data_IF_444572598232
#
_entry.id   IF_444572598232
#
_cell.length_a   1.000
_cell.length_b   1.000
_cell.length_c   1.000
_cell.angle_alpha   90.00
_cell.angle_beta   90.00
_cell.angle_gamma   90.00
#
_symmetry.space_group_name_H-M   'P 1'
#
loop_
_entity.id
_entity.type
_entity.pdbx_description
1 polymer ?
#
# COMPACT_ATOMS: atom_id res chain seq x y z
N UNK A 1 -35.57 -10.36 -33.07
CA UNK A 1 -36.92 -10.34 -32.26
C UNK A 1 -36.98 -8.72 -32.08
N UNK A 2 -37.97 -8.24 -32.87
CA UNK A 2 -38.43 -7.13 -32.68
C UNK A 2 -39.12 -6.37 -31.90
N UNK A 3 -38.64 -5.40 -30.71
CA UNK A 3 -39.31 -4.86 -29.99
C UNK A 3 -40.71 -4.14 -30.55
N UNK A 4 -41.58 -4.90 -30.16
CA UNK A 4 -43.15 -4.24 -30.63
C UNK A 4 -43.58 -3.56 -28.72
N UNK A 5 -43.31 -2.27 -29.38
CA UNK A 5 -43.38 -1.18 -28.17
C UNK A 5 -45.14 -0.51 -27.89
N UNK A 6 -45.51 -1.92 -27.09
CA UNK A 6 -46.88 -1.33 -26.70
C UNK A 6 -47.10 -0.90 -25.51
N UNK A 7 -48.14 -0.01 -24.97
CA UNK A 7 -47.81 1.35 -24.12
C UNK A 7 -48.03 0.60 -22.74
N UNK A 8 -48.46 -0.45 -22.63
CA UNK A 8 -47.83 -1.48 -21.38
C UNK A 8 -46.50 -1.59 -21.28
N UNK A 9 -45.70 -2.15 -22.40
CA UNK A 9 -44.12 -2.51 -22.53
C UNK A 9 -43.38 -1.40 -21.89
N UNK A 10 -44.03 -0.32 -22.50
CA UNK A 10 -43.35 1.30 -22.15
C UNK A 10 -43.47 1.45 -20.29
N UNK A 11 -44.61 1.87 -19.98
CA UNK A 11 -45.00 1.81 -18.79
C UNK A 11 -43.92 0.92 -17.70
N UNK A 12 -44.04 -0.57 -17.92
CA UNK A 12 -43.42 -1.57 -17.61
C UNK A 12 -41.63 -0.96 -17.23
N UNK A 13 -40.84 -0.58 -18.56
CA UNK A 13 -40.07 -0.49 -18.90
C UNK A 13 -39.30 0.61 -18.22
N UNK A 14 -40.29 2.17 -17.95
CA UNK A 14 -40.30 3.00 -17.30
C UNK A 14 -40.58 2.96 -15.76
N UNK A 15 -41.72 1.93 -15.54
CA UNK A 15 -40.59 1.33 -13.52
C UNK A 15 -39.89 0.90 -13.47
N UNK A 16 -38.68 -0.27 -14.06
CA UNK A 16 -38.05 -0.65 -14.08
C UNK A 16 -36.86 -0.03 -13.98
N UNK A 17 -36.67 1.38 -15.16
CA UNK A 17 -35.83 2.35 -15.05
C UNK A 17 -35.67 2.84 -13.78
N UNK A 18 -37.34 3.79 -13.32
CA UNK A 18 -37.19 4.20 -12.10
C UNK A 18 -36.88 3.47 -10.68
N UNK A 19 -36.86 2.44 -10.91
CA UNK A 19 -36.01 1.49 -9.39
C UNK A 19 -34.87 1.27 -9.51
N UNK A 20 -34.52 1.44 -10.64
CA UNK A 20 -32.80 0.94 -11.32
C UNK A 20 -31.94 2.33 -11.01
N UNK A 21 -32.81 3.50 -11.01
CA UNK A 21 -32.23 5.05 -10.72
C UNK A 21 -31.96 5.47 -9.27
N UNK A 22 -33.38 5.05 -8.60
CA UNK A 22 -33.61 4.62 -7.68
C UNK A 22 -32.37 4.27 -6.21
N UNK A 23 -31.72 3.11 -7.19
CA UNK A 23 -31.15 2.10 -6.43
C UNK A 23 -29.86 2.65 -6.93
N UNK A 24 -29.25 3.39 -7.58
CA UNK A 24 -27.72 4.05 -8.35
C UNK A 24 -27.80 4.77 -7.36
N UNK A 25 -29.33 5.59 -6.81
CA UNK A 25 -28.85 6.78 -6.11
C UNK A 25 -28.81 6.56 -4.90
N UNK A 26 -29.65 5.66 -4.33
CA UNK A 26 -28.51 5.46 -2.68
C UNK A 26 -27.28 4.65 -2.97
N UNK A 27 -26.71 4.03 -4.23
CA UNK A 27 -25.42 3.03 -3.96
C UNK A 27 -24.47 5.04 -4.18
N UNK A 28 -24.25 5.83 -5.15
CA UNK A 28 -23.80 6.68 -5.24
C UNK A 28 -23.71 7.56 -3.74
N UNK A 29 -25.17 8.15 -2.94
CA UNK A 29 -25.29 8.25 -1.68
C UNK A 29 -23.79 7.79 -0.60
N UNK A 30 -24.11 6.14 -0.55
CA UNK A 30 -22.87 5.78 0.16
C UNK A 30 -21.89 5.88 -0.40
N UNK A 31 -21.49 6.01 -1.34
CA UNK A 31 -19.96 6.11 -1.60
C UNK A 31 -19.42 7.33 -1.57
N UNK A 32 -20.38 8.64 -1.75
CA UNK A 32 -20.33 9.92 -1.73
C UNK A 32 -20.11 9.61 0.08
N UNK A 33 -20.86 9.45 0.81
CA UNK A 33 -20.49 9.00 2.29
C UNK A 33 -19.12 8.26 2.76
N UNK A 34 -19.05 7.10 2.55
CA UNK A 34 -17.68 6.84 2.72
C UNK A 34 -16.54 7.73 2.04
N UNK A 35 -16.61 8.10 1.26
CA UNK A 35 -15.65 9.25 0.15
C UNK A 35 -15.23 10.26 1.76
N UNK A 36 -16.23 11.10 2.30
CA UNK A 36 -16.20 11.87 2.96
C UNK A 36 -15.72 11.75 4.41
N UNK A 37 -16.08 10.56 4.87
CA UNK A 37 -15.81 9.93 6.17
C UNK A 37 -14.45 9.86 5.61
N UNK A 38 -13.71 9.12 4.27
CA UNK A 38 -12.52 8.62 4.67
C UNK A 38 -11.54 9.94 4.05
N UNK A 39 -12.46 10.87 4.09
CA UNK A 39 -11.58 12.88 3.79
C UNK A 39 -11.58 12.99 5.13
N UNK A 40 -12.58 12.70 6.21
CA UNK A 40 -12.53 12.98 7.22
C UNK A 40 -11.01 12.87 8.41
N UNK A 41 -10.55 11.54 8.01
CA UNK A 41 -9.55 10.73 8.74
C UNK A 41 -8.41 11.46 7.84
N UNK A 42 -8.66 12.07 6.66
CA UNK A 42 -6.89 12.75 6.70
C UNK A 42 -6.53 13.89 7.02
N UNK A 43 -7.99 14.68 7.57
CA UNK A 43 -7.67 15.62 8.90
C UNK A 43 -6.86 15.52 10.33
N UNK A 44 -6.87 14.06 10.55
CA UNK A 44 -5.29 13.33 11.07
C UNK A 44 -4.19 13.35 11.04
N UNK A 45 -3.96 13.41 9.21
CA UNK A 45 -2.57 12.82 8.89
C UNK A 45 -2.46 14.69 9.14
N UNK A 46 -2.87 15.83 8.58
CA UNK A 46 -2.80 16.78 8.63
C UNK A 46 -2.13 17.78 10.18
N UNK A 47 -2.58 17.45 10.90
CA UNK A 47 -2.10 17.63 12.48
C UNK A 47 -0.71 16.96 12.85
N UNK A 48 -0.50 15.86 12.32
CA UNK A 48 0.77 14.95 12.02
C UNK A 48 1.95 15.97 11.46
N UNK A 49 1.45 16.03 10.23
CA UNK A 49 2.34 16.85 9.24
C UNK A 49 2.35 17.96 9.75
N UNK A 50 1.33 19.05 10.77
CA UNK A 50 1.88 20.49 11.13
C UNK A 50 2.56 20.62 12.53
N UNK A 51 1.85 19.74 13.28
CA UNK A 51 3.31 19.31 14.73
C UNK A 51 4.56 19.28 14.13
N UNK A 52 4.98 18.30 13.38
CA UNK A 52 5.75 18.24 13.19
C UNK A 52 6.92 18.89 12.42
N UNK A 53 6.34 19.34 11.26
CA UNK A 53 7.05 20.63 10.85
C UNK A 53 7.18 21.68 11.53
N UNK A 54 6.33 21.91 12.54
CA UNK A 54 6.97 23.36 13.14
C UNK A 54 7.79 23.64 13.73
N UNK A 55 8.95 22.38 13.97
CA UNK A 55 9.98 22.26 14.91
C UNK A 55 11.54 21.73 14.07
N UNK A 56 12.78 22.32 14.00
CA UNK A 56 13.56 21.62 13.58
C UNK A 56 14.11 20.80 14.12
N UNK A 57 13.81 20.09 15.22
CA UNK A 57 13.59 18.91 15.66
C UNK A 57 13.53 17.63 15.37
N UNK A 58 12.14 17.47 14.78
CA UNK A 58 11.33 16.20 14.51
C UNK A 58 11.45 15.90 13.04
N UNK A 59 12.44 16.66 12.02
CA UNK A 59 12.53 16.39 10.85
C UNK A 59 12.96 15.33 10.51
N UNK A 60 14.01 14.61 12.01
CA UNK A 60 14.95 13.45 11.31
C UNK A 60 13.94 12.46 11.57
N UNK A 61 13.43 12.48 12.83
CA UNK A 61 12.01 11.71 13.43
C UNK A 61 11.23 11.44 12.42
N UNK A 62 10.39 11.83 11.36
CA UNK A 62 9.98 11.64 10.12
C UNK A 62 10.97 11.10 9.07
N UNK A 63 11.74 11.42 8.51
CA UNK A 63 12.52 11.22 7.80
C UNK A 63 12.71 9.33 8.29
N UNK A 64 12.59 9.13 9.36
CA UNK A 64 13.29 7.86 9.94
C UNK A 64 11.93 7.32 10.22
N UNK A 65 10.67 7.78 10.44
CA UNK A 65 9.27 7.39 10.33
C UNK A 65 9.02 6.98 8.51
N UNK A 66 9.24 7.89 8.07
CA UNK A 66 8.93 7.42 6.34
C UNK A 66 10.06 6.92 5.66
N UNK A 67 11.15 6.44 6.06
CA UNK A 67 11.89 5.33 5.58
C UNK A 67 11.22 4.71 6.11
N UNK A 68 11.26 3.99 7.31
CA UNK A 68 10.45 2.41 8.19
C UNK A 68 9.07 2.17 7.08
N UNK A 69 8.46 3.30 7.37
CA UNK A 69 7.46 3.28 6.66
C UNK A 69 7.28 2.45 4.96
N UNK A 70 8.01 3.07 4.31
CA UNK A 70 8.87 3.23 2.81
C UNK A 70 9.35 1.82 2.91
N UNK A 71 10.29 1.32 3.61
CA UNK A 71 10.80 0.16 3.53
C UNK A 71 10.25 -0.99 3.83
N UNK A 72 8.98 -0.88 5.16
CA UNK A 72 8.69 -1.95 5.28
C UNK A 72 7.17 -2.35 4.32
N UNK A 73 6.66 -1.29 3.87
CA UNK A 73 5.64 -1.43 2.64
C UNK A 73 6.34 -1.95 1.22
N UNK A 74 7.65 -1.28 1.06
CA UNK A 74 7.96 -2.20 0.07
C UNK A 74 8.72 -3.30 0.33
N UNK A 75 9.12 -3.78 1.49
CA UNK A 75 8.89 -5.27 2.59
C UNK A 75 8.34 -6.06 2.08
N UNK A 76 6.89 -5.76 2.68
CA UNK A 76 5.70 -6.06 2.37
C UNK A 76 5.40 -6.90 0.83
N UNK A 77 5.90 -5.90 0.11
CA UNK A 77 5.07 -5.53 -1.20
C UNK A 77 6.14 -6.85 -1.95
N UNK A 78 6.87 -7.15 -2.20
CA UNK A 78 8.20 -7.55 -2.37
C UNK A 78 8.78 -8.71 -2.19
N UNK A 79 8.59 -9.23 -0.45
CA UNK A 79 9.14 -10.27 0.60
C UNK A 79 7.65 -11.43 0.55
N UNK A 80 6.30 -10.21 1.17
CA UNK A 80 5.63 -11.32 1.57
C UNK A 80 4.51 -11.26 1.14
N UNK A 81 4.12 -10.31 -0.20
CA UNK A 81 3.00 -11.05 -1.02
C UNK A 81 3.13 -11.11 -1.93
N UNK A 82 1.93 -11.72 -2.93
CA UNK A 82 1.88 -12.06 -3.99
C UNK A 82 1.65 -10.82 -4.90
N UNK A 83 2.76 -9.96 -5.03
CA UNK A 83 2.61 -8.42 -5.74
C UNK A 83 1.59 -8.72 -7.01
N UNK A 84 0.19 -7.92 -6.68
CA UNK A 84 -0.36 -8.26 -8.14
C UNK A 84 0.09 -6.84 -9.58
N UNK A 85 1.50 -6.42 -8.96
CA UNK A 85 2.19 -5.39 -9.73
C UNK A 85 3.57 -6.37 -10.63
N UNK A 86 3.50 -6.33 -11.85
CA UNK A 86 4.37 -7.37 -12.36
C UNK A 86 5.94 -6.86 -12.13
N UNK A 87 5.81 -5.66 -12.05
CA UNK A 87 7.51 -4.93 -11.91
C UNK A 87 7.86 -5.39 -10.59
N UNK A 88 7.35 -5.56 -9.46
CA UNK A 88 7.35 -5.66 -8.21
C UNK A 88 8.00 -7.20 -8.18
N UNK A 89 7.08 -8.01 -9.20
CA UNK A 89 7.35 -9.80 -9.00
C UNK A 89 9.00 -9.97 -9.97
N UNK A 90 9.35 -9.26 -11.03
CA UNK A 90 10.18 -9.08 -11.71
C UNK A 90 11.92 -8.76 -10.61
N UNK A 91 11.54 -7.79 -9.80
CA UNK A 91 12.27 -7.33 -8.78
C UNK A 91 12.51 -8.23 -7.41
N UNK A 92 11.59 -9.39 -7.10
CA UNK A 92 11.61 -10.37 -6.31
C UNK A 92 11.87 -11.72 -6.81
N UNK A 93 11.96 -12.04 -8.32
CA UNK A 93 12.85 -12.71 -8.88
C UNK A 93 14.21 -12.51 -9.08
N UNK A 94 14.39 -11.23 -9.82
CA UNK A 94 15.56 -11.03 -9.21
C UNK A 94 16.84 -11.32 -8.59
N UNK A 95 16.31 -10.54 -7.07
CA UNK A 95 16.65 -10.58 -5.67
C UNK A 95 16.84 -12.60 -5.47
N UNK A 96 15.95 -12.85 -5.74
CA UNK A 96 15.78 -14.56 -5.85
C UNK A 96 17.03 -15.43 -5.94
N UNK A 97 16.61 -15.33 -7.61
CA UNK A 97 17.58 -15.71 -7.92
C UNK A 97 19.55 -15.28 -7.94
N UNK A 98 19.35 -14.19 -7.69
CA UNK A 98 21.04 -13.45 -7.14
C UNK A 98 20.90 -14.18 -5.48
N UNK A 99 20.42 -14.61 -4.74
CA UNK A 99 20.34 -15.00 -3.42
C UNK A 99 20.91 -16.78 -4.01
N UNK A 100 20.20 -17.29 -4.79
CA UNK A 100 20.05 -18.69 -5.45
C UNK A 100 21.46 -19.20 -5.89
N UNK A 101 22.16 -18.52 -7.11
CA UNK A 101 22.76 -18.07 -7.13
C UNK A 101 24.13 -18.94 -6.83
N UNK A 102 24.12 -17.30 -5.74
CA UNK A 102 25.37 -17.24 -4.37
C UNK A 102 25.46 -18.33 -3.49
N UNK A 103 24.17 -18.86 -2.84
CA UNK A 103 23.96 -19.81 -2.52
C UNK A 103 24.38 -21.57 -2.49
N UNK A 104 24.06 -21.46 -4.16
CA UNK A 104 24.96 -22.90 -4.79
C UNK A 104 26.12 -22.99 -4.77
N UNK A 105 26.52 -21.41 -4.55
CA UNK A 105 28.33 -21.75 -5.12
C UNK A 105 29.19 -21.42 -4.37
N UNK A 106 28.45 -21.08 -2.76
CA UNK A 106 29.54 -20.62 -1.90
C UNK A 106 28.68 -20.49 -0.37
N UNK A 107 27.41 -21.61 0.29
CA UNK A 107 26.98 -20.98 1.01
C UNK A 107 27.45 -21.09 2.65
N UNK A 108 28.84 -21.40 2.77
CA UNK A 108 28.93 -20.84 4.29
C UNK A 108 30.08 -19.50 3.99
N UNK A 109 30.48 -19.50 2.92
CA UNK A 109 30.84 -17.86 2.38
C UNK A 109 30.30 -16.68 2.68
N UNK A 110 28.91 -16.95 2.26
CA UNK A 110 27.37 -16.20 2.15
C UNK A 110 27.11 -16.22 3.69
N UNK A 111 27.18 -16.85 4.16
CA UNK A 111 26.37 -17.24 5.92
C UNK A 111 27.25 -16.54 6.37
N UNK A 112 28.95 -16.59 6.71
CA UNK A 112 29.19 -15.48 7.33
C UNK A 112 29.71 -14.25 6.48
N UNK A 113 29.48 -13.79 5.45
CA UNK A 113 29.33 -12.32 4.89
C UNK A 113 27.87 -11.85 5.09
N UNK A 114 26.70 -12.52 5.09
CA UNK A 114 25.22 -11.89 5.48
C UNK A 114 25.06 -11.56 7.06
N UNK A 115 25.82 -12.89 7.98
CA UNK A 115 25.92 -12.78 9.46
C UNK A 115 26.54 -11.62 9.44
N UNK A 116 27.98 -11.30 8.88
CA UNK A 116 28.78 -10.14 9.13
C UNK A 116 28.40 -8.70 8.60
N UNK A 117 27.35 -8.47 7.64
CA UNK A 117 26.75 -7.59 7.19
C UNK A 117 25.98 -7.16 8.43
N UNK A 118 25.07 -7.96 8.86
CA UNK A 118 23.63 -7.81 9.88
C UNK A 118 24.16 -7.21 11.09
N UNK A 119 25.68 -8.43 11.71
CA UNK A 119 26.37 -7.98 12.63
C UNK A 119 26.01 -6.46 12.90
N UNK A 120 26.96 -5.66 11.64
CA UNK A 120 27.23 -4.52 11.24
C UNK A 120 26.45 -3.59 11.52
N UNK A 121 25.49 -4.08 10.84
CA UNK A 121 24.38 -3.16 11.00
C UNK A 121 23.29 -3.24 12.36
N UNK A 122 23.29 -4.02 13.05
CA UNK A 122 22.82 -4.37 14.65
C UNK A 122 23.60 -3.24 15.72
N UNK A 123 25.28 -4.06 15.80
CA UNK A 123 26.41 -3.07 16.46
C UNK A 123 26.00 -1.32 16.18
N UNK A 124 25.92 -0.90 14.92
CA UNK A 124 26.22 0.28 14.79
C UNK A 124 24.69 0.98 15.53
N UNK A 125 23.18 0.39 15.52
CA UNK A 125 22.68 1.15 16.09
C UNK A 125 22.27 1.10 17.59
N UNK A 126 23.56 0.23 18.28
CA UNK A 126 23.85 0.43 19.76
C UNK A 126 24.53 1.72 20.62
N UNK A 127 25.84 2.23 19.35
CA UNK A 127 26.50 2.99 19.95
C UNK A 127 25.83 4.10 19.40
N UNK A 128 24.69 4.76 19.34
CA UNK A 128 24.11 5.72 18.60
C UNK A 128 23.03 5.97 19.93
N UNK A 129 22.84 4.58 20.64
CA UNK A 129 21.69 5.41 21.97
C UNK A 129 22.23 5.41 23.41
N UNK A 130 23.90 5.91 23.16
CA UNK A 130 24.42 5.95 24.56
C UNK A 130 25.40 7.84 24.52
N UNK A 131 24.58 8.40 23.47
CA UNK A 131 25.20 10.23 23.42
C UNK A 131 24.01 10.65 23.52
#
# INVERSE_FOLDING_TARGET
>A
MEKKYTKESLQETIKALEIKQAEKGQLLKRELLNTYENIKSINIFRNIIKEFYSTDKYKQDFVEIIAGLTTGFLTKKIVVGKSKNPLLKIVGLAIQFGITTLVSKKYNTLKDSVIQIISRFLDEKEDKRQK
#
